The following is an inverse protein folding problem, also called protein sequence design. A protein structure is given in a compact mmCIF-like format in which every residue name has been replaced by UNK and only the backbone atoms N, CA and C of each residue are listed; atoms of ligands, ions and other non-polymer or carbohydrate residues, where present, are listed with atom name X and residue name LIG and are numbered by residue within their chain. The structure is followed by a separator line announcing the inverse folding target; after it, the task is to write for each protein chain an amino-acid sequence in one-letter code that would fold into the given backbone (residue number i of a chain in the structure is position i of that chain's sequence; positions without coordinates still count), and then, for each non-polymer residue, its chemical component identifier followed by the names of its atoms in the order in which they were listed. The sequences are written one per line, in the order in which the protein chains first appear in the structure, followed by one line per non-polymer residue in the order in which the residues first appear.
data_IF_242802378238
#
_entry.id   IF_242802378238
#
_cell.length_a   1.000
_cell.length_b   1.000
_cell.length_c   1.000
_cell.angle_alpha   90.00
_cell.angle_beta   90.00
_cell.angle_gamma   90.00
#
_symmetry.space_group_name_H-M   'P 1'
#
loop_
_entity.id
_entity.type
_entity.pdbx_description
1 polymer ?
#
# COMPACT_ATOMS: atom_id res chain seq x y z
N UNK A 1 -22.74 13.31 -21.34
CA UNK A 1 -20.96 13.79 -22.13
C UNK A 1 -20.17 13.96 -21.28
N UNK A 2 -18.84 12.77 -21.34
CA UNK A 2 -17.85 13.35 -20.62
C UNK A 2 -17.25 14.32 -20.97
N UNK A 3 -16.75 15.18 -20.04
CA UNK A 3 -16.23 16.74 -20.58
C UNK A 3 -14.84 16.30 -20.95
N UNK A 4 -14.35 17.08 -21.77
CA UNK A 4 -12.59 16.56 -22.29
C UNK A 4 -11.71 17.43 -20.78
N UNK A 5 -12.25 18.40 -20.67
CA UNK A 5 -11.71 19.24 -19.73
C UNK A 5 -11.31 18.54 -17.84
N UNK A 6 -12.63 17.84 -18.16
CA UNK A 6 -12.62 16.44 -16.98
C UNK A 6 -11.76 15.69 -16.97
N UNK A 7 -11.70 14.91 -18.33
CA UNK A 7 -10.93 13.84 -18.85
C UNK A 7 -8.84 14.26 -18.59
N UNK A 8 -8.78 15.82 -18.75
CA UNK A 8 -7.54 16.15 -18.59
C UNK A 8 -7.17 16.21 -17.19
N UNK A 9 -8.31 16.76 -16.85
CA UNK A 9 -7.87 17.35 -15.24
C UNK A 9 -7.69 16.11 -14.19
N UNK A 10 -8.63 14.59 -13.96
CA UNK A 10 -8.69 13.27 -14.08
C UNK A 10 -7.29 12.94 -14.36
N UNK A 11 -6.66 13.04 -15.45
CA UNK A 11 -5.59 12.16 -16.03
C UNK A 11 -4.52 13.10 -15.18
N UNK A 12 -4.35 14.31 -14.96
CA UNK A 12 -3.13 15.06 -13.86
C UNK A 12 -3.44 14.66 -12.52
N UNK A 13 -4.83 14.46 -11.91
CA UNK A 13 -4.75 14.31 -10.62
C UNK A 13 -4.24 12.45 -10.46
N UNK A 14 -4.35 11.92 -11.32
CA UNK A 14 -3.83 10.54 -11.52
C UNK A 14 -2.22 10.14 -11.18
N UNK A 15 -1.74 11.39 -12.26
CA UNK A 15 -0.33 11.33 -12.09
C UNK A 15 0.24 11.56 -11.13
N UNK A 16 -0.43 13.20 -10.58
CA UNK A 16 0.35 13.39 -8.82
C UNK A 16 -0.05 12.56 -8.53
N UNK A 17 -1.14 11.74 -7.85
CA UNK A 17 -0.91 10.63 -7.02
C UNK A 17 -0.39 9.42 -7.36
N UNK A 18 0.46 8.82 -8.76
CA UNK A 18 1.00 8.14 -8.80
C UNK A 18 2.86 8.65 -8.70
N UNK A 19 3.05 9.62 -8.99
CA UNK A 19 3.99 10.65 -8.12
C UNK A 19 4.45 10.54 -6.68
N UNK A 20 3.35 11.11 -6.39
CA UNK A 20 2.91 10.94 -4.81
C UNK A 20 3.81 9.44 -4.00
N UNK A 21 3.28 8.05 -4.74
CA UNK A 21 3.48 7.32 -4.46
C UNK A 21 4.71 6.59 -4.75
N UNK A 22 5.49 7.23 -5.57
CA UNK A 22 6.96 6.82 -6.15
C UNK A 22 6.50 5.32 -7.26
N UNK A 23 5.47 5.40 -8.11
CA UNK A 23 4.69 4.72 -8.75
C UNK A 23 5.15 5.34 -10.42
N UNK A 24 5.43 6.31 -10.39
CA UNK A 24 5.86 7.29 -11.52
C UNK A 24 7.42 7.96 -11.24
N UNK A 25 8.49 7.78 -12.37
CA UNK A 25 9.22 8.71 -12.31
C UNK A 25 9.11 10.27 -12.91
N UNK A 26 9.95 11.16 -12.04
CA UNK A 26 9.50 12.49 -13.25
C UNK A 26 9.78 12.44 -14.49
N UNK A 27 8.79 12.96 -15.20
CA UNK A 27 8.81 13.52 -16.70
C UNK A 27 8.52 11.85 -17.87
N UNK A 28 7.64 10.87 -16.79
CA UNK A 28 6.94 9.78 -17.31
C UNK A 28 5.52 9.72 -16.88
N UNK A 29 5.11 10.99 -17.22
CA UNK A 29 3.33 10.88 -17.17
C UNK A 29 2.55 10.16 -18.23
N UNK A 30 1.54 9.83 -17.63
CA UNK A 30 0.58 9.33 -18.62
C UNK A 30 -0.32 9.90 -18.71
N UNK A 31 -0.58 10.13 -20.46
CA UNK A 31 -2.03 10.42 -20.46
C UNK A 31 -3.28 10.11 -20.99
N UNK A 32 -3.81 10.04 -19.64
CA UNK A 32 -5.00 8.83 -19.58
C UNK A 32 -6.03 9.24 -20.33
N UNK A 33 -6.05 10.63 -20.72
CA UNK A 33 -7.08 11.68 -21.54
C UNK A 33 -6.71 11.16 -22.64
N UNK A 34 -6.21 10.93 -23.43
CA UNK A 34 -5.01 10.49 -24.69
C UNK A 34 -4.40 9.91 -24.85
N UNK A 35 -4.56 8.79 -24.69
CA UNK A 35 -2.86 7.70 -24.78
C UNK A 35 -2.46 7.38 -25.84
N UNK A 36 -3.41 7.29 -27.22
CA UNK A 36 -2.78 7.46 -28.52
C UNK A 36 -1.75 8.79 -28.69
N UNK A 37 -1.92 9.72 -28.06
CA UNK A 37 -1.17 10.94 -28.37
C UNK A 37 0.18 11.20 -27.67
N UNK A 38 -0.02 9.80 -26.72
CA UNK A 38 1.81 9.74 -25.81
C UNK A 38 2.44 9.81 -26.75
N UNK A 39 4.01 10.23 -25.88
CA UNK A 39 5.06 10.15 -26.55
C UNK A 39 5.37 8.49 -27.08
N UNK A 40 5.75 7.95 -28.17
CA UNK A 40 5.79 6.34 -28.83
C UNK A 40 4.61 5.92 -28.30
N UNK A 41 3.14 6.57 -28.78
CA UNK A 41 1.86 6.14 -29.05
C UNK A 41 1.29 5.32 -28.05
N UNK A 42 -0.09 4.69 -27.61
CA UNK A 42 -0.81 4.08 -27.49
C UNK A 42 0.03 2.66 -26.49
N UNK A 43 0.70 1.87 -27.35
CA UNK A 43 1.48 0.92 -26.79
C UNK A 43 2.72 1.21 -25.64
N UNK A 44 3.38 2.47 -25.59
CA UNK A 44 3.79 2.73 -24.48
C UNK A 44 3.47 3.58 -23.44
N UNK A 45 2.20 4.13 -23.64
CA UNK A 45 1.12 4.45 -22.76
C UNK A 45 0.49 2.98 -21.82
N UNK A 46 -0.14 2.05 -22.67
CA UNK A 46 -0.31 1.07 -21.93
C UNK A 46 0.74 0.21 -21.74
N UNK A 47 1.84 0.25 -22.00
CA UNK A 47 3.11 -0.34 -21.36
C UNK A 47 3.37 0.43 -19.99
N UNK A 48 3.19 1.71 -20.16
CA UNK A 48 3.39 2.27 -18.63
C UNK A 48 2.16 2.20 -17.19
N UNK A 49 1.48 1.92 -17.84
CA UNK A 49 0.19 1.31 -17.21
C UNK A 49 0.09 -0.01 -16.56
N UNK A 50 0.84 -0.74 -17.32
CA UNK A 50 0.71 -1.96 -16.77
C UNK A 50 1.84 -1.96 -15.89
N UNK A 51 3.19 -1.57 -16.14
CA UNK A 51 4.08 -1.29 -14.99
C UNK A 51 3.58 -0.84 -13.70
N UNK A 52 2.35 0.12 -13.98
CA UNK A 52 1.98 1.17 -12.78
C UNK A 52 1.60 -0.25 -11.85
N UNK A 53 0.46 -0.70 -12.24
CA UNK A 53 -0.56 -1.52 -12.31
C UNK A 53 -0.09 -2.58 -11.45
N UNK A 54 1.50 -3.30 -11.98
CA UNK A 54 1.84 -4.09 -11.07
C UNK A 54 2.65 -3.68 -9.81
N UNK A 55 3.13 -2.57 -10.24
CA UNK A 55 4.21 -1.68 -8.65
C UNK A 55 2.57 -2.15 -7.86
N UNK A 56 1.64 -1.33 -8.28
CA UNK A 56 0.58 -1.28 -6.85
C UNK A 56 0.24 -2.57 -6.45
N UNK A 57 -0.07 -4.05 -7.42
CA UNK A 57 -0.45 -5.29 -6.76
C UNK A 57 0.71 -5.58 -5.70
N UNK A 58 2.26 -5.77 -6.27
CA UNK A 58 3.18 -5.76 -5.47
C UNK A 58 3.09 -4.89 -4.28
N UNK A 59 3.47 -3.68 -3.98
CA UNK A 59 2.79 -2.70 -2.79
C UNK A 59 1.74 -3.43 -2.21
N UNK A 60 0.87 -3.39 -2.50
CA UNK A 60 -0.72 -4.01 -1.78
C UNK A 60 -0.18 -5.73 -1.19
N UNK A 61 0.51 -6.23 -2.01
CA UNK A 61 0.79 -7.32 -1.75
C UNK A 61 1.56 -7.55 -0.57
N UNK A 62 3.01 -7.01 -0.02
CA UNK A 62 3.94 -6.39 0.63
C UNK A 62 2.93 -5.50 2.08
N UNK A 63 2.02 -5.35 1.68
CA UNK A 63 1.55 -4.21 3.24
C UNK A 63 0.16 -5.58 3.58
N UNK A 64 -0.19 -6.08 3.24
CA UNK A 64 -1.15 -6.99 3.66
C UNK A 64 -0.38 -7.89 4.22
N UNK A 65 0.91 -8.91 3.81
CA UNK A 65 1.73 -9.45 4.71
C UNK A 65 2.45 -8.85 5.98
N UNK A 66 2.76 -7.41 5.45
CA UNK A 66 3.09 -6.67 7.14
C UNK A 66 2.50 -6.31 7.99
N UNK A 67 1.35 -6.03 7.64
CA UNK A 67 0.29 -5.79 8.96
C UNK A 67 -0.01 -7.18 9.35
N UNK A 68 -0.51 -8.59 8.35
CA UNK A 68 -0.72 -10.11 9.30
C UNK A 68 0.89 -10.15 9.94
N UNK A 69 2.23 -9.81 9.72
CA UNK A 69 3.03 -10.02 10.30
C UNK A 69 2.86 -9.24 11.73
N UNK A 70 2.24 -7.90 11.65
CA UNK A 70 2.60 -7.01 12.80
C UNK A 70 1.30 -7.37 13.74
N UNK A 71 0.48 -7.75 13.33
CA UNK A 71 -1.29 -8.59 14.11
C UNK A 71 -0.39 -9.80 14.76
N UNK A 72 0.24 -10.87 14.31
CA UNK A 72 0.87 -11.87 14.48
C UNK A 72 1.81 -11.48 16.04
N UNK A 73 2.72 -10.83 15.55
CA UNK A 73 3.78 -9.88 16.95
C UNK A 73 2.79 -9.75 18.07
N UNK A 74 1.93 -9.02 17.43
CA UNK A 74 0.68 -8.81 18.45
C UNK A 74 0.40 -9.33 19.79
N UNK A 75 -0.36 -10.53 18.98
CA UNK A 75 -0.97 -11.68 19.69
C UNK A 75 -0.07 -12.32 20.57
N UNK A 76 1.66 -12.50 19.92
CA UNK A 76 2.35 -13.63 20.81
C UNK A 76 2.91 -12.63 21.88
N UNK A 77 3.32 -10.94 21.41
CA UNK A 77 3.64 -10.36 22.82
C UNK A 77 2.37 -9.84 23.81
N UNK A 78 1.06 -9.68 23.30
CA UNK A 78 0.05 -10.25 24.47
C UNK A 78 -0.18 -11.24 25.18
N UNK A 79 0.10 -12.64 24.47
CA UNK A 79 0.12 -14.30 24.66
C UNK A 79 1.39 -13.89 25.82
N UNK A 80 2.62 -13.59 25.58
CA UNK A 80 3.75 -13.98 26.33
C UNK A 80 4.27 -12.84 27.51
N UNK A 81 3.17 -11.67 27.29
CA UNK A 81 3.38 -10.16 28.51
C UNK A 81 1.81 -11.26 29.64
N UNK A 82 1.15 -12.29 29.33
CA UNK A 82 -0.17 -13.27 29.84
C UNK A 82 0.60 -13.38 30.67
N UNK A 83 1.58 -15.02 30.02
CA UNK A 83 2.68 -15.78 30.91
C UNK A 83 2.86 -15.16 31.81
N UNK A 84 4.10 -14.39 31.70
CA UNK A 84 5.10 -13.59 32.77
C UNK A 84 4.18 -13.31 33.52
N UNK A 85 3.04 -12.39 33.69
CA UNK A 85 2.26 -12.06 34.41
C UNK A 85 1.31 -13.58 35.33
N UNK A 86 1.43 -14.74 34.76
CA UNK A 86 1.57 -15.42 35.39
C UNK A 86 1.86 -16.03 36.07
N UNK A 87 3.13 -16.38 35.69
CA UNK A 87 4.60 -16.60 36.29
C UNK A 87 4.75 -16.04 37.16
N UNK A 88 4.91 -14.04 37.01
CA UNK A 88 5.26 -13.19 38.51
C UNK A 88 4.81 -13.08 39.11
N UNK A 89 3.28 -13.96 39.51
CA UNK A 89 2.15 -14.00 40.69
C UNK A 89 2.03 -15.62 40.97
N UNK A 90 3.54 -15.93 41.40
CA UNK A 90 3.06 -17.46 42.28
C UNK A 90 2.42 -17.26 43.79
N UNK A 91 1.19 -17.73 43.77
CA UNK A 91 0.42 -18.12 45.12
C UNK A 91 1.05 -17.24 46.13
N UNK A 92 1.20 -15.82 46.15
CA UNK A 92 0.82 -15.16 47.49
C UNK A 92 0.00 -15.63 48.81
N UNK A 93 -0.56 -16.07 48.84
CA UNK A 93 -1.91 -16.72 48.93
C UNK A 93 -1.75 -18.05 50.15
N UNK A 94 -0.41 -18.57 49.96
CA UNK A 94 -0.14 -19.44 50.70
C UNK A 94 1.32 -18.98 51.79
N UNK A 95 0.80 -18.78 53.02
CA UNK A 95 1.65 -18.28 54.26
C UNK A 95 0.81 -17.14 55.31
N UNK A 96 0.49 -17.56 56.26
CA UNK A 96 -0.37 -16.72 57.31
C UNK A 96 -1.54 -17.46 57.27
N UNK A 97 -2.27 -18.25 58.22
CA UNK A 97 -1.15 -18.38 59.51
C UNK A 97 -3.15 -18.38 60.41
#
# INVERSE_FOLDING_TARGET
MIDPDNLRTASLYINNQLLSRGLLRDGQNIDFADPEGSDGGLQTAMGRIISVVNDLILRRDRDAEHRESLSSTLRTLRTDAQRQATEACPARTAEGG
#
